data_IF_350694892377
#
_entry.id   IF_350694892377
#
_cell.length_a   1.000
_cell.length_b   1.000
_cell.length_c   1.000
_cell.angle_alpha   90.00
_cell.angle_beta   90.00
_cell.angle_gamma   90.00
#
_symmetry.space_group_name_H-M   'P 1'
#
loop_
_entity.id
_entity.type
_entity.pdbx_description
1 polymer ?
#
# COMPACT_ATOMS: atom_id res chain seq x y z
N UNK A 1 1.79 -0.93 18.01
CA UNK A 1 2.39 -2.03 16.58
C UNK A 1 2.99 -0.52 15.74
N UNK A 2 2.23 -0.21 15.34
CA UNK A 2 2.25 1.29 15.01
C UNK A 2 2.93 2.13 15.23
N UNK A 3 3.02 2.50 16.10
CA UNK A 3 3.76 3.70 17.00
C UNK A 3 5.70 3.20 17.22
N UNK A 4 5.09 2.28 17.26
CA UNK A 4 6.89 1.07 17.01
C UNK A 4 7.20 1.21 15.62
N UNK A 5 6.62 1.12 14.35
CA UNK A 5 6.74 1.25 13.16
C UNK A 5 7.53 2.17 13.00
N UNK A 6 6.52 3.55 12.93
CA UNK A 6 6.61 4.94 12.44
C UNK A 6 8.10 5.10 13.73
N UNK A 7 8.13 5.26 14.73
CA UNK A 7 9.56 5.14 15.50
C UNK A 7 10.50 4.45 14.57
N UNK A 8 10.46 3.46 14.55
CA UNK A 8 11.34 2.89 14.09
C UNK A 8 11.99 3.02 12.03
N UNK A 9 10.82 3.67 11.32
CA UNK A 9 10.75 4.48 10.58
C UNK A 9 12.03 5.84 10.07
N UNK A 10 11.44 6.31 11.34
CA UNK A 10 12.00 7.59 11.30
C UNK A 10 13.59 7.71 11.59
N UNK A 11 13.83 6.23 12.61
CA UNK A 11 14.99 6.84 13.13
C UNK A 11 15.71 5.89 11.74
N UNK A 12 15.06 4.76 11.33
CA UNK A 12 16.01 4.41 9.98
C UNK A 12 16.63 5.73 8.80
N UNK A 13 15.51 6.91 8.98
CA UNK A 13 15.36 7.51 7.97
C UNK A 13 15.47 6.88 6.27
N UNK A 14 14.43 6.17 6.58
CA UNK A 14 14.06 5.06 5.43
C UNK A 14 13.45 5.90 4.30
N UNK A 15 12.74 7.24 4.69
CA UNK A 15 12.46 7.60 3.45
C UNK A 15 11.03 7.14 3.32
N UNK A 16 10.62 6.57 3.28
CA UNK A 16 9.14 6.08 3.59
C UNK A 16 8.65 6.53 4.63
N UNK A 17 7.12 6.76 4.95
CA UNK A 17 6.45 7.18 5.93
C UNK A 17 5.75 6.27 5.76
N UNK A 18 4.84 6.27 7.41
CA UNK A 18 3.81 4.92 7.36
C UNK A 18 2.65 4.63 6.73
N UNK A 19 2.26 5.95 6.52
CA UNK A 19 1.38 5.51 5.02
C UNK A 19 1.81 4.97 4.13
N UNK A 20 2.92 5.70 3.74
CA UNK A 20 3.21 4.73 1.98
C UNK A 20 3.49 3.31 2.05
N UNK A 21 4.04 3.16 3.43
CA UNK A 21 4.56 1.48 3.82
C UNK A 21 2.72 1.06 4.26
N UNK A 22 2.07 1.39 4.28
CA UNK A 22 0.34 0.86 4.34
C UNK A 22 -0.06 0.36 3.15
N UNK A 23 0.37 1.70 2.09
CA UNK A 23 -0.14 1.32 0.64
C UNK A 23 0.34 0.35 0.62
N UNK A 24 1.83 0.22 0.37
CA UNK A 24 2.66 -0.78 -0.69
C UNK A 24 2.10 -2.05 0.18
N UNK A 25 1.78 -2.15 2.05
CA UNK A 25 1.51 -3.51 1.98
C UNK A 25 0.01 -4.00 1.57
N UNK A 26 -0.92 -3.09 1.06
CA UNK A 26 -1.80 -3.14 0.93
C UNK A 26 -1.74 -4.16 -0.47
N UNK A 27 -1.08 -3.54 -1.45
CA UNK A 27 -0.79 -4.04 -2.72
C UNK A 27 -0.15 -5.16 -2.97
N UNK A 28 0.70 -5.58 -1.92
CA UNK A 28 1.66 -6.87 -1.51
C UNK A 28 0.65 -7.80 -1.29
N UNK A 29 -0.38 -7.65 -0.01
CA UNK A 29 -1.53 -8.37 0.44
C UNK A 29 -2.48 -9.32 -0.85
N UNK A 30 -2.83 -8.23 -2.33
CA UNK A 30 -3.49 -8.46 -3.10
C UNK A 30 -3.16 -9.35 -4.04
N UNK A 31 -1.64 -8.98 -4.36
CA UNK A 31 -0.54 -9.73 -5.57
C UNK A 31 -0.68 -10.70 -5.60
N UNK A 32 -1.38 -11.28 -6.78
CA UNK A 32 -1.71 -13.06 -6.94
C UNK A 32 -0.41 -13.85 -6.61
N UNK A 33 0.91 -13.17 -6.95
CA UNK A 33 2.11 -14.29 -6.71
C UNK A 33 3.07 -13.00 -6.03
N UNK A 34 2.96 -12.87 -4.53
CA UNK A 34 3.59 -12.00 -4.20
C UNK A 34 5.17 -12.61 -3.76
N UNK A 35 6.08 -11.06 -4.25
CA UNK A 35 7.73 -11.76 -4.09
C UNK A 35 7.93 -12.59 -2.64
N UNK A 36 8.96 -12.45 -3.11
CA UNK A 36 9.47 -13.83 -1.62
C UNK A 36 10.07 -12.37 -0.68
N UNK A 37 10.15 -11.97 0.76
CA UNK A 37 9.94 -11.23 1.75
C UNK A 37 11.58 -10.82 1.69
N UNK A 38 12.11 -11.27 1.39
CA UNK A 38 13.59 -10.63 1.16
C UNK A 38 13.91 -10.29 0.06
N UNK A 39 12.62 -9.86 -0.91
CA UNK A 39 12.87 -8.81 -2.16
C UNK A 39 12.46 -7.31 -2.14
N UNK A 40 11.13 -7.74 -1.94
CA UNK A 40 10.51 -6.56 -1.05
C UNK A 40 11.29 -5.61 -0.05
N UNK A 41 11.41 -6.36 1.17
CA UNK A 41 11.84 -5.74 2.00
C UNK A 41 13.50 -5.00 2.35
N UNK A 42 14.07 -5.76 1.53
CA UNK A 42 15.11 -4.95 1.32
C UNK A 42 15.07 -3.58 0.39
N UNK A 43 13.92 -3.45 -0.55
CA UNK A 43 13.49 -2.18 -1.03
C UNK A 43 12.77 -1.08 -0.13
N UNK A 44 12.10 -1.82 0.34
CA UNK A 44 11.04 -0.96 1.44
C UNK A 44 11.79 -0.45 2.73
N UNK A 45 13.25 -1.19 3.29
CA UNK A 45 13.97 -0.74 4.39
C UNK A 45 15.02 -0.62 4.25
N UNK A 46 15.84 -0.11 5.18
CA UNK A 46 16.85 0.45 4.92
C UNK A 46 17.55 -0.86 5.90
N UNK A 47 17.37 -1.95 5.70
CA UNK A 47 17.97 -3.14 6.94
C UNK A 47 19.45 -3.77 6.71
N UNK A 48 19.86 -3.08 5.42
CA UNK A 48 21.58 -3.77 5.47
C UNK A 48 22.09 -2.38 6.93
N UNK A 49 21.42 -1.32 7.52
CA UNK A 49 21.87 -0.37 8.39
C UNK A 49 21.99 -1.05 9.72
N UNK A 50 20.48 -2.27 10.12
CA UNK A 50 20.23 -2.56 10.99
C UNK A 50 21.50 -3.64 11.53
N UNK A 51 21.68 -3.82 12.69
CA UNK A 51 22.09 -5.35 13.46
C UNK A 51 21.10 -6.37 13.17
N UNK A 52 21.32 -7.87 13.18
CA UNK A 52 20.79 -9.24 13.00
C UNK A 52 19.98 -9.18 13.61
N UNK A 53 19.94 -8.65 15.10
CA UNK A 53 18.81 -8.81 16.02
C UNK A 53 17.96 -8.16 15.52
N UNK A 54 17.66 -6.74 15.67
CA UNK A 54 16.85 -5.55 14.75
C UNK A 54 16.16 -5.94 13.53
N UNK A 55 16.96 -5.85 12.64
CA UNK A 55 16.64 -6.67 11.67
C UNK A 55 15.43 -7.57 11.27
N UNK A 56 15.59 -8.92 11.99
CA UNK A 56 15.01 -9.88 12.54
C UNK A 56 13.72 -9.36 13.39
N UNK A 57 13.98 -8.61 14.44
CA UNK A 57 12.51 -8.14 14.85
C UNK A 57 11.28 -7.11 14.05
N UNK A 58 12.25 -6.29 13.45
CA UNK A 58 11.93 -5.45 12.23
C UNK A 58 10.86 -6.65 11.50
N UNK A 59 11.90 -7.57 10.29
CA UNK A 59 10.65 -8.29 9.94
C UNK A 59 9.69 -9.17 10.17
N UNK A 60 9.74 -9.28 11.54
CA UNK A 60 8.34 -10.29 12.04
C UNK A 60 7.49 -9.09 12.49
N UNK A 61 7.54 -7.66 13.03
CA UNK A 61 6.82 -7.01 13.21
C UNK A 61 5.88 -6.96 11.50
N UNK A 62 6.95 -6.44 10.11
CA UNK A 62 6.28 -6.11 9.33
C UNK A 62 5.45 -6.88 8.87
N UNK A 63 5.82 -8.63 8.70
CA UNK A 63 5.34 -9.64 8.53
C UNK A 63 3.86 -9.60 9.35
N UNK A 64 3.54 -9.23 10.37
CA UNK A 64 2.38 -9.22 11.19
C UNK A 64 1.55 -8.22 10.76
N UNK A 65 1.97 -7.00 10.18
CA UNK A 65 0.80 -5.93 9.57
C UNK A 65 0.51 -6.47 8.20
N UNK A 66 1.58 -7.27 7.48
CA UNK A 66 1.37 -7.81 6.25
C UNK A 66 0.00 -8.94 6.28
N UNK A 67 0.01 -9.34 7.15
CA UNK A 67 -0.38 -10.87 7.69
C UNK A 67 -2.05 -9.85 7.96
N UNK A 68 -1.99 -8.54 9.24
CA UNK A 68 -3.49 -8.17 9.51
C UNK A 68 -3.99 -7.43 8.30
N UNK A 69 -3.38 -6.37 7.17
CA UNK A 69 -3.74 -5.86 5.88
C UNK A 69 -4.38 -7.55 5.08
N UNK A 70 -3.27 -8.81 4.79
CA UNK A 70 -4.44 -9.72 3.95
C UNK A 70 -5.75 -10.37 4.71
N UNK A 71 -5.59 -10.29 5.98
CA UNK A 71 -6.90 -10.40 6.97
C UNK A 71 -7.80 -9.57 6.60
N UNK A 72 -7.30 -8.29 6.49
CA UNK A 72 -8.67 -6.97 5.96
C UNK A 72 -9.43 -7.59 4.81
N UNK A 73 -8.61 -8.23 3.99
CA UNK A 73 -8.88 -7.92 2.38
C UNK A 73 -10.17 -9.50 2.12
N UNK A 74 -9.56 -10.77 3.44
CA UNK A 74 -10.34 -11.81 2.98
C UNK A 74 -10.90 -12.18 4.10
N UNK A 75 -11.06 -11.68 5.42
CA UNK A 75 -11.95 -11.45 6.33
C UNK A 75 -12.91 -10.52 6.98
N UNK A 76 -14.31 -11.02 6.73
CA UNK A 76 -15.41 -9.77 7.04
C UNK A 76 -15.44 -8.95 8.49
N UNK A 77 -15.15 -10.13 9.56
CA UNK A 77 -14.91 -9.92 10.85
C UNK A 77 -13.18 -9.40 11.47
N UNK A 78 -12.48 -8.69 10.28
CA UNK A 78 -11.37 -7.88 10.41
C UNK A 78 -11.15 -6.97 11.18
N UNK A 79 -10.63 -6.49 12.52
CA UNK A 79 -10.61 -5.83 13.21
C UNK A 79 -9.80 -4.43 12.16
N UNK A 80 -8.90 -4.92 11.62
CA UNK A 80 -7.74 -4.09 10.93
C UNK A 80 -8.57 -2.90 10.36
N UNK A 81 -8.15 -1.77 10.60
CA UNK A 81 -8.29 -0.27 9.70
C UNK A 81 -7.44 0.43 9.33
N UNK A 82 -7.50 0.68 8.04
CA UNK A 82 -6.52 1.58 7.58
C UNK A 82 -6.00 3.09 8.02
N UNK A 83 -4.93 3.42 7.99
CA UNK A 83 -4.73 4.80 9.05
C UNK A 83 -5.09 5.91 8.46
N UNK A 84 -4.93 6.07 7.29
CA UNK A 84 -5.78 7.13 6.82
C UNK A 84 -7.20 7.38 7.07
N UNK A 85 -7.88 6.38 7.43
CA UNK A 85 -9.42 6.77 7.79
C UNK A 85 -9.23 7.52 9.29
N UNK A 86 -8.46 7.66 10.08
CA UNK A 86 -8.67 8.09 11.12
C UNK A 86 -7.57 9.40 11.28
N UNK A 87 -6.56 9.93 10.35
CA UNK A 87 -5.56 11.13 10.04
C UNK A 87 -6.01 11.86 9.08
N UNK A 88 -4.86 12.41 9.05
CA UNK A 88 -4.77 13.79 7.86
C UNK A 88 -5.19 13.42 6.40
N UNK A 89 -5.50 14.35 5.63
CA UNK A 89 -5.94 13.84 3.99
C UNK A 89 -4.65 13.81 3.07
N UNK A 90 -3.09 13.86 3.93
CA UNK A 90 -2.27 13.89 3.23
C UNK A 90 -2.51 12.19 3.39
N UNK A 91 -2.35 11.58 4.33
CA UNK A 91 -2.05 9.97 4.65
C UNK A 91 -2.84 9.46 3.54
N UNK A 92 -4.34 9.49 3.29
CA UNK A 92 -4.67 9.21 2.12
C UNK A 92 -3.72 9.29 0.60
N UNK A 93 -2.98 10.21 0.16
CA UNK A 93 -2.21 10.66 -0.73
C UNK A 93 -1.24 9.69 -0.67
N UNK A 94 -0.26 9.73 1.21
CA UNK A 94 0.65 8.60 0.97
C UNK A 94 0.32 7.28 0.49
N UNK A 95 -0.71 7.06 1.56
CA UNK A 95 -1.02 5.58 1.32
C UNK A 95 -1.65 5.01 -0.30
N UNK A 96 -1.97 6.02 -1.21
CA UNK A 96 -2.22 5.92 -2.49
C UNK A 96 -0.96 5.95 -3.49
N UNK A 97 -0.23 6.42 -2.63
CA UNK A 97 0.85 6.74 -3.51
C UNK A 97 2.04 5.42 -3.66
N UNK A 98 2.14 4.77 -2.48
CA UNK A 98 2.76 3.30 -1.35
C UNK A 98 2.03 2.35 -2.47
N UNK A 99 0.67 2.72 -2.55
CA UNK A 99 -0.18 1.64 -3.44
C UNK A 99 0.29 1.16 -4.34
N UNK A 100 -0.03 2.33 -5.21
CA UNK A 100 0.40 2.32 -6.85
C UNK A 100 1.86 1.86 -7.16
N UNK A 101 2.56 2.16 -5.87
CA UNK A 101 4.05 2.01 -6.00
C UNK A 101 4.25 0.65 -6.11
N UNK A 102 3.79 -0.82 -5.09
CA UNK A 102 3.51 -2.02 -4.57
C UNK A 102 2.74 -2.21 -5.80
N UNK A 103 1.81 -2.32 -6.47
CA UNK A 103 1.58 -2.54 -7.74
C UNK A 103 2.14 -2.17 -8.94
N UNK A 104 2.89 -1.11 -9.12
CA UNK A 104 3.91 -1.16 -10.29
C UNK A 104 5.07 -2.06 -10.06
N UNK A 105 5.46 -2.16 -9.19
CA UNK A 105 6.78 -3.36 -8.94
C UNK A 105 6.53 -4.45 -8.69
N UNK A 106 5.23 -5.17 -8.26
CA UNK A 106 4.99 -7.07 -7.83
C UNK A 106 4.05 -7.20 -8.28
N UNK A 107 3.25 -6.22 -8.94
CA UNK A 107 1.83 -6.72 -10.11
C UNK A 107 1.78 -6.03 -11.09
N UNK A 108 2.67 -5.77 -11.88
CA UNK A 108 2.78 -4.79 -12.59
C UNK A 108 1.96 -5.51 -14.01
N UNK A 109 1.77 -6.76 -14.32
CA UNK A 109 0.91 -7.50 -15.67
C UNK A 109 -0.52 -7.19 -15.14
N UNK A 110 -1.04 -7.61 -14.40
CA UNK A 110 -2.89 -7.61 -13.52
C UNK A 110 -2.82 -6.18 -13.19
N UNK A 111 -2.07 -5.28 -12.70
CA UNK A 111 -2.35 -3.98 -13.06
C UNK A 111 -2.64 -3.02 -14.27
N UNK A 112 -1.99 -3.45 -14.92
CA UNK A 112 -1.78 -2.92 -16.50
C UNK A 112 -2.93 -3.40 -17.09
N UNK A 113 -3.41 -4.96 -16.80
CA UNK A 113 -5.06 -5.39 -17.37
C UNK A 113 -6.14 -3.95 -16.77
N UNK A 114 -5.84 -4.21 -15.07
CA UNK A 114 -6.85 -3.37 -14.31
C UNK A 114 -7.07 -1.96 -14.77
N UNK A 115 -6.28 -1.16 -15.45
CA UNK A 115 -6.12 0.36 -15.57
C UNK A 115 -6.39 0.25 -17.06
N UNK A 116 -6.32 -0.83 -17.68
CA UNK A 116 -7.05 -1.26 -19.27
C UNK A 116 -9.01 -0.94 -19.16
N UNK A 117 -8.86 -1.40 -18.57
CA UNK A 117 -10.23 -2.10 -18.11
C UNK A 117 -11.06 -0.58 -17.05
N UNK A 118 -10.58 -0.58 -16.08
CA UNK A 118 -11.47 -0.07 -15.09
C UNK A 118 -11.03 1.35 -15.05
N UNK A 119 -10.89 2.28 -15.99
CA UNK A 119 -10.37 3.53 -16.32
C UNK A 119 -10.89 5.15 -15.06
N UNK A 120 -11.53 4.61 -14.16
CA UNK A 120 -12.29 5.21 -13.64
C UNK A 120 -11.51 5.40 -12.15
N UNK A 121 -11.84 3.91 -11.67
CA UNK A 121 -11.80 3.68 -10.51
C UNK A 121 -9.90 3.84 -10.41
N UNK A 122 -9.13 3.16 -11.61
CA UNK A 122 -7.23 3.36 -11.73
C UNK A 122 -6.62 4.97 -11.70
N UNK A 123 -7.63 5.76 -12.41
CA UNK A 123 -7.71 7.21 -12.36
C UNK A 123 -7.87 8.00 -10.78
N UNK A 124 -8.84 7.46 -10.16
CA UNK A 124 -8.72 7.77 -8.46
C UNK A 124 -7.95 7.80 -7.85
N UNK A 125 -7.74 6.32 -8.16
CA UNK A 125 -5.86 5.86 -7.02
C UNK A 125 -4.94 6.87 -7.74
N UNK A 126 -4.47 7.21 -8.85
CA UNK A 126 -3.75 7.77 -9.36
C UNK A 126 -4.19 9.10 -9.23
N UNK A 127 -4.96 9.60 -9.14
CA UNK A 127 -5.30 10.82 -8.76
C UNK A 127 -4.56 11.78 -7.17
N UNK A 128 -4.66 10.57 -6.20
CA UNK A 128 -4.54 11.02 -4.93
C UNK A 128 -3.11 10.68 -5.19
N UNK A 129 -2.43 9.65 -5.33
CA UNK A 129 -1.12 9.02 -5.72
C UNK A 129 -0.15 10.37 -6.15
N UNK A 130 -0.84 11.29 -7.09
CA UNK A 130 -0.46 12.26 -7.69
C UNK A 130 -0.64 13.70 -6.77
N UNK A 131 -1.39 13.86 -6.00
CA UNK A 131 -1.27 14.59 -4.64
C UNK A 131 -0.05 14.91 -3.76
N UNK A 132 -0.28 13.46 -3.46
CA UNK A 132 0.86 13.62 -2.77
C UNK A 132 2.65 14.01 -3.31
N UNK A 133 2.82 13.29 -4.42
CA UNK A 133 4.17 14.16 -4.85
C UNK A 133 3.70 15.77 -5.36
N UNK A 134 3.02 16.59 -5.01
CA UNK A 134 3.01 17.84 -4.63
C UNK A 134 3.58 18.53 -6.26
N UNK A 135 3.51 17.78 -7.34
CA UNK A 135 3.28 18.34 -8.40
C UNK A 135 2.47 19.48 -8.77
N UNK A 136 1.39 19.60 -8.30
CA UNK A 136 0.44 21.10 -8.88
C UNK A 136 -0.39 20.73 -9.63
N UNK A 137 -0.40 19.19 -10.64
CA UNK A 137 -1.42 18.74 -11.07
C UNK A 137 -2.39 18.31 -10.87
N UNK A 138 -3.13 18.26 -9.55
CA UNK A 138 -4.19 17.75 -8.96
C UNK A 138 -4.75 18.96 -8.27
N UNK A 139 -6.13 19.00 -8.37
CA UNK A 139 -6.27 20.86 -7.79
C UNK A 139 -6.91 19.43 -6.19
N UNK A 140 -7.29 20.34 -4.89
CA UNK A 140 -8.30 20.24 -4.09
C UNK A 140 -9.31 19.09 -4.13
N UNK A 141 -10.10 20.01 -5.01
CA UNK A 141 -11.90 19.21 -5.06
C UNK A 141 -11.27 17.74 -6.38
N UNK A 142 -10.43 18.01 -6.93
CA UNK A 142 -10.02 16.13 -7.74
C UNK A 142 -9.22 15.23 -6.87
N UNK A 143 -8.88 15.86 -5.38
CA UNK A 143 -8.17 14.85 -4.11
C UNK A 143 -9.57 14.49 -3.49
N UNK A 144 -10.35 15.64 -2.86
CA UNK A 144 -11.62 15.33 -2.04
C UNK A 144 -12.23 14.42 -2.91
N UNK A 145 -12.47 14.40 -3.92
CA UNK A 145 -13.44 13.50 -4.92
C UNK A 145 -12.65 11.86 -5.01
N UNK A 146 -11.48 11.80 -5.23
CA UNK A 146 -10.79 10.35 -4.99
C UNK A 146 -11.12 9.96 -3.66
N UNK A 147 -10.35 10.75 -2.81
CA UNK A 147 -9.84 10.08 -1.26
C UNK A 147 -11.42 9.36 -1.10
N UNK A 148 -12.62 10.14 -1.15
CA UNK A 148 -14.17 9.50 -0.88
C UNK A 148 -14.33 7.74 -1.46
N UNK A 149 -13.48 7.72 -2.48
CA UNK A 149 -13.44 6.63 -3.42
C UNK A 149 -12.47 5.94 -3.27
N UNK A 150 -11.79 6.23 -2.74
CA UNK A 150 -10.29 5.07 -2.32
C UNK A 150 -10.24 3.26 -2.33
N UNK A 151 -10.87 3.23 -1.14
CA UNK A 151 -11.36 2.25 -0.70
C UNK A 151 -12.38 1.54 -1.37
N UNK A 152 -13.26 2.04 -2.26
CA UNK A 152 -14.10 1.09 -3.27
C UNK A 152 -13.73 0.83 -4.31
N UNK A 153 -12.22 1.82 -4.72
CA UNK A 153 -11.02 1.74 -6.04
C UNK A 153 -10.01 0.37 -5.67
N UNK A 154 -9.77 0.11 -4.01
CA UNK A 154 -8.95 -0.64 -3.79
C UNK A 154 -9.47 -1.99 -3.95
N UNK A 155 -10.97 -2.14 -3.27
CA UNK A 155 -11.54 -3.30 -2.97
C UNK A 155 -11.77 -4.01 -4.32
N UNK A 156 -12.21 -2.84 -5.51
CA UNK A 156 -12.34 -3.19 -7.04
C UNK A 156 -11.04 -3.92 -7.39
N UNK A 157 -9.66 -3.62 -6.96
CA UNK A 157 -8.60 -3.81 -7.33
C UNK A 157 -8.11 -5.39 -6.70
N UNK A 158 -8.58 -5.50 -5.70
CA UNK A 158 -8.50 -7.10 -5.16
C UNK A 158 -9.17 -8.13 -5.59
N UNK A 159 -10.71 -7.94 -5.70
CA UNK A 159 -11.62 -8.40 -6.50
C UNK A 159 -11.11 -8.48 -8.19
N UNK A 160 -10.62 -8.01 -8.80
CA UNK A 160 -10.14 -8.36 -10.10
C UNK A 160 -8.91 -8.98 -9.90
N UNK A 161 -8.03 -9.29 -8.93
CA UNK A 161 -6.65 -9.61 -8.84
C UNK A 161 -7.15 -11.27 -8.53
N UNK A 162 -8.10 -11.46 -7.56
CA UNK A 162 -9.02 -12.57 -7.37
C UNK A 162 -9.26 -13.12 -7.99
N UNK A 163 -10.18 -12.65 -9.06
CA UNK A 163 -10.74 -13.19 -9.96
C UNK A 163 -9.50 -14.09 -11.46
N UNK A 164 -8.37 -12.78 -11.64
CA UNK A 164 -7.08 -13.72 -11.91
C UNK A 164 -6.36 -14.54 -11.73
N UNK A 165 -6.52 -15.00 -10.01
CA UNK A 165 -5.58 -16.01 -9.81
C UNK A 165 -6.68 -17.35 -9.95
N UNK A 166 -7.90 -17.06 -9.67
CA UNK A 166 -8.65 -18.68 -9.77
C UNK A 166 -8.41 -18.90 -11.58
N UNK A 167 -8.49 -18.00 -12.55
CA UNK A 167 -8.45 -18.01 -14.04
C UNK A 167 -6.81 -18.79 -14.25
N UNK A 168 -5.89 -19.02 -13.34
CA UNK A 168 -4.19 -19.42 -14.08
C UNK A 168 -4.36 -20.93 -13.48
#
# INVERSE_FOLDING_TARGET
LADRLDDLINELDAGWSLPVMEGFFMALAMTPTPPDTSVWLGEALPVGSLSEEEAEALTTDVMRVLDDVHDFFTNEDSEWMPLFIHTEPMDAALTALGFVQGLENFAAKPWKKYVAGHKKSASSIRTLANFALEDGTVTQAQFEAAEKTFMECVFDVYEFFSDVQDAS
#
